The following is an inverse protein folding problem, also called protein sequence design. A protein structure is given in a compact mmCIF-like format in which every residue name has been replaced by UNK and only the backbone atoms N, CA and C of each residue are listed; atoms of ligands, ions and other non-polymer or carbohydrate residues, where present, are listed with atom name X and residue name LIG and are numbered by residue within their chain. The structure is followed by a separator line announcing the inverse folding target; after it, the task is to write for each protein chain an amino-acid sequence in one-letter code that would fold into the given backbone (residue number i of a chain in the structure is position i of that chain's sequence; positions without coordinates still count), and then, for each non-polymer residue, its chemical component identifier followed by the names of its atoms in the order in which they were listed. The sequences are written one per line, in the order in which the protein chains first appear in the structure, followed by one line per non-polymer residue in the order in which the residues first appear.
data_IF_610540037498
#
_entry.id   IF_610540037498
#
_cell.length_a   1.000
_cell.length_b   1.000
_cell.length_c   1.000
_cell.angle_alpha   90.00
_cell.angle_beta   90.00
_cell.angle_gamma   90.00
#
_symmetry.space_group_name_H-M   'P 1'
#
loop_
_entity.id
_entity.type
_entity.pdbx_description
1 polymer ?
#
# COMPACT_ATOMS: atom_id res chain seq x y z
N UNK A 1 -9.52 21.63 13.10
CA UNK A 1 -8.47 21.29 13.99
C UNK A 1 -8.12 19.79 13.62
N UNK A 2 -8.47 18.80 12.87
CA UNK A 2 -8.18 17.39 12.62
C UNK A 2 -7.13 17.35 11.60
N UNK A 3 -6.53 18.28 11.02
CA UNK A 3 -5.13 18.75 9.62
C UNK A 3 -4.09 18.76 10.98
N UNK A 4 -4.30 19.35 12.33
CA UNK A 4 -3.06 19.78 13.05
C UNK A 4 -2.42 18.39 13.41
N UNK A 5 -3.27 17.50 13.85
CA UNK A 5 -2.68 16.01 14.49
C UNK A 5 -2.29 15.44 13.27
N UNK A 6 -2.19 15.63 12.40
CA UNK A 6 -1.39 14.59 11.03
C UNK A 6 -0.21 15.26 10.93
N UNK A 7 0.46 16.55 11.41
CA UNK A 7 1.12 16.99 11.32
C UNK A 7 2.37 16.30 12.08
N UNK A 8 2.12 15.43 13.47
CA UNK A 8 2.74 15.51 14.52
C UNK A 8 3.28 14.05 14.77
N UNK A 9 2.78 13.18 14.14
CA UNK A 9 3.33 11.82 13.90
C UNK A 9 4.06 11.41 12.69
N UNK A 10 4.53 13.00 11.80
CA UNK A 10 5.23 12.55 10.81
C UNK A 10 6.63 12.41 11.16
N UNK A 11 6.90 11.08 11.43
CA UNK A 11 8.48 10.40 11.51
C UNK A 11 8.68 9.05 10.84
N UNK A 12 9.14 8.74 9.94
CA UNK A 12 9.97 8.03 9.14
C UNK A 12 9.08 7.00 8.15
N UNK A 13 9.63 6.40 7.00
CA UNK A 13 10.29 5.30 6.97
C UNK A 13 9.96 4.97 5.03
N UNK A 14 10.98 4.31 4.41
CA UNK A 14 10.46 3.52 3.50
C UNK A 14 12.21 2.46 3.04
N UNK A 15 11.91 1.95 2.08
CA UNK A 15 12.48 1.07 1.04
C UNK A 15 11.56 0.43 0.03
N UNK A 16 11.97 -0.08 -0.74
CA UNK A 16 11.67 -1.27 -2.16
C UNK A 16 10.16 -1.44 -1.61
N UNK A 17 9.34 -0.93 -2.21
CA UNK A 17 7.88 -0.78 -1.48
C UNK A 17 7.24 -2.37 -2.41
N UNK A 18 6.94 -3.09 -1.25
CA UNK A 18 5.53 -4.00 -1.39
C UNK A 18 4.66 -2.50 -1.03
N UNK A 19 4.19 -2.40 -2.00
CA UNK A 19 2.86 -1.77 -2.87
C UNK A 19 1.59 -2.75 -1.95
N UNK A 20 1.72 -2.21 -0.29
CA UNK A 20 0.19 -2.49 -0.37
C UNK A 20 -0.92 -1.74 -0.50
N UNK A 21 -1.51 -2.50 -1.63
CA UNK A 21 -2.38 -2.09 -2.72
C UNK A 21 -3.62 -2.13 -0.81
N UNK A 22 -4.28 -0.57 -0.61
CA UNK A 22 -5.06 -0.39 0.21
C UNK A 22 -6.21 -1.52 -0.30
N UNK A 23 -6.80 -2.31 1.24
CA UNK A 23 -7.76 -3.38 0.71
C UNK A 23 -8.64 -1.92 1.31
N UNK A 24 -9.54 -2.04 0.16
CA UNK A 24 -10.78 -1.18 0.32
C UNK A 24 -11.37 -2.51 0.68
N UNK A 25 -11.86 -2.63 2.46
CA UNK A 25 -12.87 -2.85 2.84
C UNK A 25 -14.09 -2.25 1.75
N UNK A 26 -15.10 -2.51 0.72
CA UNK A 26 -15.90 -2.18 0.27
C UNK A 26 -17.36 -1.72 1.39
N UNK A 27 -17.52 -1.09 1.88
CA UNK A 27 -18.48 -1.04 2.86
C UNK A 27 -19.93 -1.59 1.99
N UNK A 28 -20.41 -2.73 3.05
CA UNK A 28 -21.28 -3.48 2.65
C UNK A 28 -22.56 -2.62 1.23
N UNK A 29 -22.94 -1.34 1.39
CA UNK A 29 -23.90 -0.97 0.15
C UNK A 29 -23.66 0.37 -0.16
N UNK A 30 -22.55 0.74 -0.40
CA UNK A 30 -21.96 2.01 -1.46
C UNK A 30 -21.33 1.75 -3.13
N UNK A 31 -22.71 1.22 -3.59
CA UNK A 31 -22.63 2.35 -5.04
C UNK A 31 -22.86 3.55 -4.74
N UNK A 32 -21.81 3.69 -5.15
CA UNK A 32 -21.38 5.58 -5.07
C UNK A 32 -22.24 5.73 -6.24
N UNK A 33 -24.12 6.08 -6.00
CA UNK A 33 -24.77 7.12 -7.04
C UNK A 33 -24.55 8.26 -6.68
N UNK A 34 -23.02 8.77 -6.94
CA UNK A 34 -22.58 10.65 -7.30
C UNK A 34 -23.19 10.61 -7.60
N UNK A 35 -24.52 11.51 -7.72
CA UNK A 35 -24.48 13.08 -7.94
C UNK A 35 -24.33 13.69 -7.23
N UNK A 36 -22.80 14.09 -7.06
CA UNK A 36 -22.17 14.75 -6.10
C UNK A 36 -22.46 16.32 -6.29
N UNK A 37 -23.51 16.76 -5.32
CA UNK A 37 -23.96 18.08 -4.83
C UNK A 37 -22.86 19.00 -3.94
N UNK A 38 -21.99 18.38 -2.98
CA UNK A 38 -21.00 18.59 -2.62
C UNK A 38 -19.83 17.61 -2.33
N UNK A 39 -18.74 18.17 -1.54
CA UNK A 39 -17.31 17.72 -2.04
C UNK A 39 -17.46 16.47 -0.67
N UNK A 40 -16.99 15.48 -1.20
CA UNK A 40 -16.58 14.11 -0.43
C UNK A 40 -14.92 14.07 0.21
N UNK A 41 -15.04 14.11 1.52
CA UNK A 41 -13.58 13.66 2.13
C UNK A 41 -13.46 12.43 2.30
N UNK A 42 -11.70 12.01 1.96
CA UNK A 42 -11.84 10.81 1.88
C UNK A 42 -9.94 10.28 2.32
N UNK A 43 -9.68 9.62 3.16
CA UNK A 43 -8.20 9.13 3.54
C UNK A 43 -7.97 8.14 3.86
N UNK A 44 -6.95 7.60 3.79
CA UNK A 44 -6.19 6.37 4.35
C UNK A 44 -5.28 6.56 5.35
N UNK A 45 -4.46 5.63 5.97
CA UNK A 45 -3.58 5.69 6.36
C UNK A 45 -3.12 3.93 6.75
N UNK A 46 -1.69 3.81 6.53
CA UNK A 46 -1.58 2.21 6.82
C UNK A 46 0.28 2.38 7.43
N UNK A 47 0.23 1.20 8.36
CA UNK A 47 1.90 1.14 8.24
C UNK A 47 2.39 -0.07 8.31
N UNK A 48 3.22 -0.40 8.01
CA UNK A 48 3.79 -1.88 7.33
C UNK A 48 5.02 -1.73 8.02
N UNK A 49 5.63 -2.91 8.59
CA UNK A 49 6.71 -3.50 9.09
C UNK A 49 7.37 -4.48 8.51
N UNK A 50 8.43 -4.75 8.55
CA UNK A 50 9.11 -6.14 7.97
C UNK A 50 9.94 -5.62 7.68
N UNK A 51 11.12 -7.20 6.94
CA UNK A 51 12.05 -7.25 6.15
C UNK A 51 12.24 -6.48 4.97
N UNK A 52 12.92 -5.54 5.22
CA UNK A 52 13.20 -4.55 3.63
C UNK A 52 13.64 -5.60 2.28
N UNK A 53 14.83 -6.64 2.76
CA UNK A 53 15.32 -7.59 1.88
C UNK A 53 15.98 -8.94 2.62
N UNK A 54 15.84 -9.98 1.89
CA UNK A 54 16.97 -10.99 2.28
C UNK A 54 18.01 -10.73 1.95
N UNK A 55 18.36 -10.14 1.12
CA UNK A 55 20.23 -9.80 0.67
C UNK A 55 20.56 -8.80 1.43
N UNK A 56 20.07 -7.97 2.13
CA UNK A 56 20.38 -6.55 3.31
C UNK A 56 20.21 -7.35 4.62
N UNK A 57 19.39 -8.58 5.08
CA UNK A 57 18.85 -8.35 6.39
C UNK A 57 18.55 -6.92 7.21
N UNK A 58 17.68 -6.15 6.75
CA UNK A 58 17.02 -5.01 7.25
C UNK A 58 15.55 -4.79 7.33
N UNK A 59 15.62 -4.79 8.29
CA UNK A 59 14.01 -3.96 9.20
C UNK A 59 13.54 -2.96 9.20
N UNK A 60 12.57 -2.62 7.76
CA UNK A 60 12.12 -1.36 7.64
C UNK A 60 10.57 -1.42 8.51
N UNK A 61 10.23 0.14 8.46
CA UNK A 61 8.76 0.57 9.13
C UNK A 61 8.61 1.73 8.21
N UNK A 62 7.32 1.60 7.73
CA UNK A 62 6.56 2.31 7.02
C UNK A 62 5.30 3.02 7.52
N UNK A 63 5.23 3.97 7.47
CA UNK A 63 4.25 5.21 7.71
C UNK A 63 3.65 5.87 6.17
N UNK A 64 2.16 5.71 5.94
CA UNK A 64 1.87 6.33 5.13
C UNK A 64 0.61 7.01 5.15
N UNK A 65 0.16 7.95 4.82
CA UNK A 65 -0.92 8.73 5.02
C UNK A 65 -1.38 9.86 3.54
N UNK A 66 -2.80 9.80 3.51
CA UNK A 66 -3.55 10.25 2.37
C UNK A 66 -4.92 10.94 3.01
N UNK A 67 -4.85 12.17 2.54
CA UNK A 67 -6.37 13.35 2.47
C UNK A 67 -6.80 13.51 1.06
N UNK A 68 -7.86 13.50 1.20
CA UNK A 68 -7.76 13.50 -0.32
C UNK A 68 -9.83 14.46 -0.28
N UNK A 69 -9.95 15.38 -1.23
CA UNK A 69 -11.35 15.50 -1.49
C UNK A 69 -11.77 15.59 -3.25
N UNK A 70 -12.45 14.44 -3.12
CA UNK A 70 -13.32 14.50 -4.28
C UNK A 70 -14.52 15.47 -4.59
N UNK A 71 -14.57 16.12 -5.66
CA UNK A 71 -15.24 17.70 -5.77
C UNK A 71 -15.88 17.54 -7.08
N UNK A 72 -15.67 16.26 -7.88
CA UNK A 72 -16.33 16.46 -8.87
C UNK A 72 -16.33 14.86 -9.90
N UNK A 73 -17.41 14.49 -10.43
CA UNK A 73 -17.64 13.61 -11.03
C UNK A 73 -17.37 13.54 -12.42
N UNK A 74 -16.35 13.46 -13.22
CA UNK A 74 -16.02 13.24 -14.37
C UNK A 74 -16.37 12.09 -15.84
N UNK A 75 -17.57 11.71 -16.06
CA UNK A 75 -17.90 10.65 -16.78
C UNK A 75 -17.73 9.70 -15.74
N UNK A 76 -17.35 8.28 -16.17
CA UNK A 76 -16.91 7.58 -14.92
C UNK A 76 -15.49 7.59 -14.22
N UNK A 77 -15.01 8.81 -13.71
CA UNK A 77 -13.89 8.76 -12.82
C UNK A 77 -14.31 10.28 -12.05
N UNK A 78 -13.83 9.82 -10.71
CA UNK A 78 -13.90 11.43 -9.56
C UNK A 78 -12.74 11.91 -9.84
N UNK A 79 -12.62 13.01 -9.89
CA UNK A 79 -11.70 13.97 -9.86
C UNK A 79 -11.84 14.84 -8.52
N UNK A 80 -10.52 15.07 -7.69
CA UNK A 80 -10.34 15.31 -6.72
C UNK A 80 -8.97 15.85 -6.61
N UNK A 81 -8.42 16.58 -5.38
CA UNK A 81 -7.42 17.13 -4.86
C UNK A 81 -6.80 15.60 -3.73
N UNK A 82 -5.42 15.97 -3.40
CA UNK A 82 -5.00 15.16 -2.53
C UNK A 82 -3.36 16.29 -1.77
N UNK A 83 -3.47 15.46 -0.42
CA UNK A 83 -2.08 15.69 0.28
C UNK A 83 -2.13 14.13 0.90
N UNK A 84 -0.60 13.67 0.57
CA UNK A 84 -0.36 12.18 1.08
C UNK A 84 1.25 12.45 1.94
N UNK A 85 1.78 11.75 2.37
CA UNK A 85 2.92 11.62 3.34
C UNK A 85 3.46 9.85 3.29
N UNK A 86 4.70 9.62 3.54
CA UNK A 86 5.05 8.56 3.63
C UNK A 86 6.40 8.97 3.91
N UNK A 87 7.00 7.92 5.20
CA UNK A 87 7.65 8.25 5.83
C UNK A 87 8.96 6.78 5.79
N UNK A 88 10.28 6.75 6.22
CA UNK A 88 11.33 5.67 6.14
C UNK A 88 11.89 5.90 7.30
N UNK A 89 11.85 4.40 7.79
CA UNK A 89 13.30 4.15 8.81
C UNK A 89 13.59 2.77 8.62
N UNK A 90 14.91 2.21 8.62
CA UNK A 90 15.28 1.34 8.83
C UNK A 90 16.56 0.95 9.66
N UNK A 91 16.96 -0.73 10.21
CA UNK A 91 17.56 -0.53 11.09
C UNK A 91 19.24 -0.21 10.52
N UNK A 92 19.28 -0.55 9.36
CA UNK A 92 20.77 -0.24 8.69
C UNK A 92 21.26 1.22 8.70
N UNK A 93 20.19 2.16 8.48
CA UNK A 93 20.36 3.66 8.15
C UNK A 93 20.90 4.16 6.86
N UNK A 94 20.02 2.65 6.02
CA UNK A 94 20.50 3.21 4.24
C UNK A 94 20.05 4.42 4.02
N UNK A 95 20.79 5.45 2.93
CA UNK A 95 20.06 6.68 2.58
C UNK A 95 19.03 6.62 1.91
N UNK A 96 18.64 5.29 1.11
CA UNK A 96 17.60 4.93 0.23
C UNK A 96 16.14 4.78 1.29
N UNK A 97 16.27 4.14 2.25
CA UNK A 97 15.63 4.02 2.77
C UNK A 97 14.97 4.85 4.11
N UNK A 98 15.73 5.33 4.38
CA UNK A 98 15.60 7.10 5.98
C UNK A 98 15.25 8.26 5.23
N UNK A 99 13.97 8.16 4.66
CA UNK A 99 13.47 9.59 3.79
C UNK A 99 12.06 10.09 4.54
N UNK A 100 11.66 11.41 4.44
CA UNK A 100 10.42 11.88 4.82
C UNK A 100 9.64 12.54 3.56
N UNK A 101 8.53 12.10 2.58
CA UNK A 101 7.96 12.66 1.45
C UNK A 101 6.91 12.97 1.36
N UNK A 102 6.63 13.85 1.58
CA UNK A 102 4.97 14.64 0.63
C UNK A 102 4.77 14.97 -0.65
N UNK A 103 3.54 14.86 -1.01
CA UNK A 103 2.75 15.51 -1.80
C UNK A 103 1.97 15.71 -1.86
N UNK A 104 1.58 16.43 -2.79
CA UNK A 104 0.24 17.22 -3.37
C UNK A 104 -0.59 17.40 -4.57
N UNK A 105 -1.69 17.12 -5.28
CA UNK A 105 -1.99 17.41 -6.14
C UNK A 105 -3.36 17.62 -6.28
N UNK A 106 -3.60 17.11 -7.82
CA UNK A 106 -5.03 16.59 -8.61
C UNK A 106 -4.89 15.01 -8.90
N UNK A 107 -5.93 14.51 -8.31
CA UNK A 107 -6.17 12.69 -8.39
C UNK A 107 -7.28 13.03 -9.52
N UNK A 108 -7.23 11.83 -9.92
CA UNK A 108 -8.19 11.17 -11.22
C UNK A 108 -8.63 9.53 -10.78
N UNK A 109 -9.69 9.22 -10.25
CA UNK A 109 -9.94 7.65 -9.38
C UNK A 109 -11.14 7.38 -10.49
N UNK A 110 -10.99 5.77 -10.46
CA UNK A 110 -11.47 5.24 -10.79
C UNK A 110 -12.41 3.97 -9.91
N UNK A 111 -13.14 3.31 -9.44
CA UNK A 111 -13.68 2.02 -8.95
C UNK A 111 -13.91 1.52 -9.52
N UNK A 112 -13.99 0.43 -9.95
CA UNK A 112 -14.59 -0.77 -10.64
C UNK A 112 -14.84 -2.41 -9.96
N UNK A 113 -16.14 -2.67 -9.89
CA UNK A 113 -16.46 -4.19 -9.42
C UNK A 113 -17.21 -4.92 -10.81
N UNK A 114 -16.20 -6.09 -10.66
CA UNK A 114 -17.11 -7.17 -11.98
C UNK A 114 -16.88 -8.47 -11.60
N UNK A 115 -17.91 -9.30 -11.51
CA UNK A 115 -17.64 -10.49 -10.94
C UNK A 115 -16.84 -11.07 -9.66
N UNK A 116 -16.72 -10.32 -8.83
CA UNK A 116 -16.01 -10.68 -7.61
C UNK A 116 -14.56 -10.19 -7.87
N UNK A 117 -14.42 -9.42 -9.10
CA UNK A 117 -13.27 -8.34 -9.10
C UNK A 117 -13.66 -7.22 -8.64
N UNK A 118 -12.85 -6.40 -7.08
CA UNK A 118 -13.25 -5.28 -7.47
C UNK A 118 -11.60 -4.68 -7.32
N UNK A 119 -11.76 -3.27 -7.69
CA UNK A 119 -10.67 -2.36 -8.19
C UNK A 119 -10.58 -0.73 -8.25
N UNK A 120 -9.28 -0.66 -8.19
CA UNK A 120 -9.14 1.13 -8.32
C UNK A 120 -8.03 1.36 -9.32
N UNK A 121 -8.64 2.29 -10.05
CA UNK A 121 -7.22 3.11 -10.85
C UNK A 121 -7.12 4.36 -10.32
N UNK A 122 -6.34 4.72 -10.21
CA UNK A 122 -6.00 6.08 -9.98
C UNK A 122 -4.77 6.78 -10.93
N UNK A 123 -4.84 8.22 -11.05
CA UNK A 123 -3.54 8.88 -11.72
C UNK A 123 -3.68 9.94 -11.01
N UNK A 124 -2.58 10.36 -10.05
CA UNK A 124 -2.43 11.65 -8.88
C UNK A 124 -1.44 12.74 -9.89
N UNK A 125 -1.63 13.94 -10.31
CA UNK A 125 -0.21 14.52 -10.93
C UNK A 125 -0.10 15.57 -10.37
N UNK A 126 1.39 15.78 -9.61
CA UNK A 126 1.43 16.63 -8.36
C UNK A 126 2.94 17.46 -8.14
N UNK A 127 3.21 17.51 -7.25
CA UNK A 127 4.49 18.03 -6.74
C UNK A 127 4.76 17.25 -5.27
N UNK A 128 5.94 16.66 -5.71
CA UNK A 128 6.22 15.93 -4.64
C UNK A 128 7.84 16.37 -3.65
N UNK A 129 8.13 16.62 -2.64
CA UNK A 129 9.26 16.87 -1.96
C UNK A 129 9.57 15.76 -1.03
N UNK A 130 10.87 15.81 -1.17
CA UNK A 130 11.49 13.96 -0.30
C UNK A 130 12.74 14.80 0.58
N UNK A 131 13.32 14.23 1.53
CA UNK A 131 13.84 14.62 2.41
C UNK A 131 14.76 13.40 3.31
N UNK A 132 16.03 12.91 2.63
CA UNK A 132 16.49 12.04 3.42
C UNK A 132 17.58 12.31 4.60
N UNK A 133 17.20 11.60 5.59
CA UNK A 133 17.67 11.46 7.05
C UNK A 133 19.09 11.63 6.98
N UNK A 134 19.87 10.74 6.16
CA UNK A 134 21.26 10.35 6.17
C UNK A 134 22.29 11.11 5.12
N UNK A 135 21.87 11.32 4.47
CA UNK A 135 22.70 12.18 3.24
C UNK A 135 22.19 13.74 3.93
N UNK A 136 21.22 14.07 4.50
CA UNK A 136 20.37 15.50 4.46
C UNK A 136 20.19 15.56 3.25
N UNK A 137 20.21 15.39 2.32
CA UNK A 137 19.39 15.60 0.87
C UNK A 137 18.27 16.02 1.18
N UNK A 138 17.89 17.09 0.44
CA UNK A 138 16.29 17.03 -0.24
C UNK A 138 16.44 17.71 -1.38
N UNK A 139 15.05 17.27 -1.95
CA UNK A 139 14.70 17.85 -3.26
C UNK A 139 12.92 18.07 -3.33
N UNK A 140 13.60 18.76 -4.67
CA UNK A 140 11.22 18.49 -4.86
C UNK A 140 11.33 18.49 -6.55
N UNK A 141 10.64 18.16 -6.58
CA UNK A 141 9.83 17.57 -8.38
C UNK A 141 8.02 17.78 -8.63
N UNK A 142 7.55 18.15 -10.01
CA UNK A 142 6.40 17.43 -10.30
C UNK A 142 6.36 16.36 -10.55
N UNK A 143 5.17 15.41 -9.87
CA UNK A 143 5.10 13.90 -9.58
C UNK A 143 4.08 13.82 -10.92
N UNK A 144 4.29 12.48 -11.12
CA UNK A 144 2.88 11.70 -11.73
C UNK A 144 2.97 10.13 -11.42
N UNK A 145 1.78 10.21 -10.34
CA UNK A 145 1.73 8.49 -9.72
C UNK A 145 0.34 7.51 -10.92
N UNK A 146 0.89 6.82 -11.11
CA UNK A 146 -0.28 5.86 -11.77
C UNK A 146 -0.43 4.57 -10.82
N UNK A 147 -1.99 4.58 -10.23
CA UNK A 147 -2.28 3.72 -9.49
C UNK A 147 -3.06 2.43 -9.72
N UNK A 148 -2.63 0.80 -10.01
CA UNK A 148 -3.82 0.29 -10.33
C UNK A 148 -3.97 -0.91 -9.21
N UNK A 149 -5.31 -1.30 -8.38
CA UNK A 149 -5.01 -2.11 -8.14
C UNK A 149 -7.08 -3.21 -8.31
N UNK A 150 -6.34 -4.24 -7.94
CA UNK A 150 -7.69 -5.16 -8.12
C UNK A 150 -7.47 -6.37 -7.15
N UNK A 151 -8.29 -6.72 -6.43
CA UNK A 151 -8.80 -7.79 -5.69
C UNK A 151 -9.83 -8.80 -6.08
N UNK A 152 -9.85 -9.93 -6.29
CA UNK A 152 -10.55 -11.37 -6.36
C UNK A 152 -10.95 -12.29 -5.49
N UNK A 153 -11.94 -12.29 -5.47
CA UNK A 153 -13.05 -13.09 -4.35
C UNK A 153 -12.78 -12.34 -3.22
N UNK A 154 -12.54 -11.25 -3.16
CA UNK A 154 -13.21 -10.36 -1.39
C UNK A 154 -13.25 -11.41 -0.37
N UNK A 155 -14.68 -11.59 -1.08
CA UNK A 155 -15.85 -12.14 0.22
C UNK A 155 -15.40 -14.12 0.25
N UNK A 156 -14.65 -14.45 -0.43
CA UNK A 156 -14.42 -16.00 -0.72
C UNK A 156 -13.27 -15.85 0.75
N UNK A 157 -13.14 -14.94 1.05
CA UNK A 157 -11.73 -15.43 2.29
C UNK A 157 -12.30 -15.33 3.68
N UNK A 158 -13.57 -15.59 3.48
CA UNK A 158 -14.27 -14.94 4.61
C UNK A 158 -14.48 -16.95 5.29
N UNK A 159 -14.79 -17.78 3.90
CA UNK A 159 -14.97 -19.06 4.48
C UNK A 159 -13.41 -20.20 4.60
N UNK A 160 -13.02 -20.76 5.07
CA UNK A 160 -12.04 -21.85 5.25
C UNK A 160 -12.03 -23.13 3.68
N UNK A 161 -10.81 -22.71 3.37
CA UNK A 161 -10.22 -23.31 2.25
C UNK A 161 -10.81 -22.06 0.81
N UNK A 162 -11.53 -21.06 1.37
CA UNK A 162 -11.61 -20.48 0.27
C UNK A 162 -10.30 -19.48 -0.33
N UNK A 163 -10.05 -19.35 -1.59
CA UNK A 163 -9.11 -18.59 -2.29
C UNK A 163 -9.61 -17.38 -2.60
N UNK A 164 -8.71 -16.24 -2.00
CA UNK A 164 -8.64 -14.74 -2.77
C UNK A 164 -7.41 -14.76 -3.35
N UNK A 165 -7.58 -13.09 -3.85
CA UNK A 165 -5.88 -13.15 -4.17
C UNK A 165 -5.95 -10.93 -4.41
N UNK A 166 -5.00 -10.40 -4.82
CA UNK A 166 -4.78 -8.72 -4.64
C UNK A 166 -3.66 -9.22 -5.90
N UNK A 167 -3.67 -7.96 -6.86
CA UNK A 167 -2.51 -7.25 -7.80
C UNK A 167 -2.75 -6.22 -7.85
N UNK A 168 -1.60 -5.65 -7.66
CA UNK A 168 -1.24 -4.35 -7.30
C UNK A 168 0.10 -3.73 -8.43
N UNK A 169 -0.35 -2.30 -9.40
CA UNK A 169 0.83 -1.98 -10.45
C UNK A 169 0.80 -0.90 -9.58
N UNK A 170 1.76 -0.52 -9.11
CA UNK A 170 2.22 1.97 -9.21
C UNK A 170 3.52 1.86 -10.16
N UNK A 171 3.69 3.31 -10.32
CA UNK A 171 4.46 3.92 -11.05
C UNK A 171 4.43 5.13 -10.56
N UNK A 172 5.40 5.38 -9.82
CA UNK A 172 5.52 6.99 -8.84
C UNK A 172 6.97 6.78 -9.14
N UNK A 173 7.04 8.53 -8.65
CA UNK A 173 8.40 8.87 -8.30
C UNK A 173 8.96 8.54 -7.72
N UNK A 174 10.40 8.38 -7.42
CA UNK A 174 10.95 8.34 -6.15
C UNK A 174 12.48 8.90 -6.54
N UNK A 175 12.85 9.01 -5.31
CA UNK A 175 14.24 10.06 -5.47
C UNK A 175 14.73 10.73 -6.31
N UNK A 176 14.69 11.72 -6.50
CA UNK A 176 15.04 13.30 -6.36
C UNK A 176 15.23 12.70 -8.57
N UNK A 177 14.03 12.55 -8.95
CA UNK A 177 14.01 12.63 -10.52
C UNK A 177 14.01 11.38 -10.81
N UNK A 178 13.69 9.97 -10.21
CA UNK A 178 13.46 8.61 -10.69
C UNK A 178 12.29 8.18 -10.90
N UNK A 179 12.58 7.30 -11.60
CA UNK A 179 10.43 6.65 -11.85
C UNK A 179 10.68 5.44 -11.36
N UNK A 180 9.79 5.04 -10.40
CA UNK A 180 10.32 3.64 -9.57
C UNK A 180 8.73 2.99 -10.53
N UNK A 181 8.74 1.36 -10.69
CA UNK A 181 7.45 0.73 -11.37
C UNK A 181 7.43 -0.57 -10.38
N UNK A 182 6.20 -0.50 -9.72
CA UNK A 182 6.22 -1.66 -9.11
C UNK A 182 4.84 -2.81 -9.07
N UNK A 183 5.25 -4.04 -9.50
CA UNK A 183 4.14 -4.73 -9.72
C UNK A 183 4.26 -5.51 -8.47
N UNK A 184 2.94 -6.43 -7.89
CA UNK A 184 2.37 -7.17 -7.17
C UNK A 184 1.41 -7.72 -7.15
N UNK A 185 1.76 -9.64 -6.86
CA UNK A 185 0.61 -9.93 -6.73
C UNK A 185 0.65 -11.14 -5.52
N UNK A 186 -0.35 -11.39 -4.81
CA UNK A 186 -0.12 -12.18 -3.96
C UNK A 186 -1.94 -12.71 -4.03
N UNK A 187 -1.78 -14.17 -3.59
CA UNK A 187 -2.85 -15.34 -3.49
C UNK A 187 -2.58 -16.07 -2.26
N UNK A 188 -3.82 -15.88 -1.56
CA UNK A 188 -4.02 -16.71 -0.31
C UNK A 188 -5.28 -17.73 -0.05
N UNK A 189 -4.99 -18.47 1.03
CA UNK A 189 -6.19 -19.31 1.22
C UNK A 189 -6.62 -19.70 2.67
N UNK A 190 -7.60 -19.24 3.14
CA UNK A 190 -7.71 -19.17 4.25
C UNK A 190 -8.05 -20.47 5.01
N UNK A 191 -6.91 -20.89 5.80
CA UNK A 191 -7.08 -21.98 6.93
C UNK A 191 -7.86 -22.54 7.92
N UNK A 192 -7.99 -21.31 8.67
CA UNK A 192 -8.67 -21.09 9.31
C UNK A 192 -9.44 -19.48 9.84
N UNK A 193 -10.58 -19.76 10.14
CA UNK A 193 -11.70 -18.49 10.42
C UNK A 193 -12.27 -18.77 11.62
N UNK A 194 -12.39 -17.98 12.87
CA UNK A 194 -13.30 -17.63 14.25
C UNK A 194 -14.53 -17.33 13.65
N UNK A 195 -15.38 -18.67 14.21
CA UNK A 195 -16.92 -18.38 13.80
C UNK A 195 -17.53 -17.32 15.09
N UNK A 196 -18.30 -16.25 14.06
CA UNK A 196 -19.27 -15.70 15.08
C UNK A 196 -20.28 -16.89 16.41
N UNK A 197 -20.08 -16.66 17.48
CA UNK A 197 -21.12 -17.09 18.23
C UNK A 197 -21.76 -15.55 18.38
N UNK A 198 -22.53 -14.97 18.17
CA UNK A 198 -23.38 -13.40 18.03
C UNK A 198 -22.92 -12.07 18.79
N UNK A 199 -21.76 -11.96 18.01
CA UNK A 199 -20.79 -10.42 18.58
C UNK A 199 -20.49 -10.02 17.24
N UNK A 200 -20.74 -8.81 17.16
CA UNK A 200 -20.19 -7.39 16.12
C UNK A 200 -18.03 -7.59 16.42
N UNK A 201 -17.68 -8.37 16.54
CA UNK A 201 -16.44 -8.38 16.88
C UNK A 201 -15.46 -8.58 15.42
N UNK A 202 -14.63 -7.78 14.91
CA UNK A 202 -13.43 -8.36 14.15
C UNK A 202 -12.82 -9.74 14.42
N UNK A 203 -12.91 -10.82 13.57
CA UNK A 203 -12.75 -12.05 13.67
C UNK A 203 -11.54 -12.42 13.22
N UNK A 204 -10.08 -12.86 13.57
CA UNK A 204 -8.71 -13.19 13.26
C UNK A 204 -9.47 -14.34 12.46
N UNK A 205 -8.29 -14.50 11.31
CA UNK A 205 -8.41 -15.17 9.85
C UNK A 205 -6.87 -15.73 10.02
N UNK A 206 -6.46 -17.09 10.03
CA UNK A 206 -5.06 -17.48 9.51
C UNK A 206 -5.16 -17.95 8.04
N UNK A 207 -4.41 -17.63 7.56
CA UNK A 207 -3.88 -17.28 6.14
C UNK A 207 -2.90 -17.78 5.52
N UNK A 208 -2.78 -18.85 4.81
CA UNK A 208 -1.41 -19.15 3.74
C UNK A 208 -1.65 -18.33 2.32
N UNK A 209 -0.50 -17.88 1.97
CA UNK A 209 -0.08 -16.99 0.97
C UNK A 209 0.51 -17.19 0.43
N UNK A 210 0.87 -17.07 -0.50
CA UNK A 210 1.94 -16.71 -2.28
C UNK A 210 1.84 -15.33 -2.36
N UNK A 211 2.84 -15.06 -2.51
CA UNK A 211 3.52 -13.65 -3.32
C UNK A 211 4.69 -13.67 -4.47
N UNK A 212 4.66 -13.04 -5.37
CA UNK A 212 5.63 -12.07 -6.73
C UNK A 212 5.63 -10.90 -5.90
N UNK A 213 6.60 -10.01 -6.00
CA UNK A 213 6.86 -8.43 -6.32
C UNK A 213 7.90 -8.25 -7.20
N UNK A 214 7.49 -7.40 -8.34
CA UNK A 214 8.63 -6.92 -8.96
C UNK A 214 8.86 -5.46 -9.47
N UNK A 215 10.20 -5.11 -9.23
CA UNK A 215 10.40 -3.73 -8.92
C UNK A 215 11.50 -3.80 -10.03
N UNK A 216 11.18 -2.25 -10.56
CA UNK A 216 12.39 -1.60 -11.86
C UNK A 216 12.57 -0.10 -11.38
N UNK A 217 13.08 0.22 -11.22
CA UNK A 217 13.42 1.88 -11.90
C UNK A 217 14.19 2.53 -13.16
N UNK A 218 13.71 3.70 -13.19
CA UNK A 218 14.90 4.33 -14.50
C UNK A 218 16.13 4.61 -14.59
N UNK A 219 16.31 4.87 -13.27
CA UNK A 219 18.23 5.15 -13.01
C UNK A 219 19.01 4.00 -12.84
N UNK A 220 18.56 2.38 -12.55
CA UNK A 220 18.72 1.34 -12.50
C UNK A 220 19.52 0.94 -11.46
N UNK A 221 19.26 1.83 -10.59
CA UNK A 221 19.70 1.03 -8.63
C UNK A 221 19.69 -0.02 -8.76
N UNK A 222 20.47 -0.65 -8.17
CA UNK A 222 20.24 -2.27 -7.91
C UNK A 222 19.28 -2.56 -6.73
N UNK A 223 19.11 -1.74 -5.93
CA UNK A 223 18.10 -2.13 -5.00
C UNK A 223 16.80 -1.79 -5.38
N UNK A 224 16.47 -1.16 -6.29
CA UNK A 224 15.39 -1.39 -6.86
C UNK A 224 14.71 -1.95 -7.92
N UNK A 225 15.82 -2.40 -8.45
CA UNK A 225 15.61 -3.43 -9.73
C UNK A 225 15.64 -4.76 -9.25
N UNK A 226 14.68 -5.64 -8.94
CA UNK A 226 14.65 -6.90 -8.38
C UNK A 226 13.25 -7.85 -8.57
N UNK A 227 13.30 -9.00 -8.23
CA UNK A 227 12.15 -9.58 -8.26
C UNK A 227 12.26 -10.62 -6.92
N UNK A 228 10.87 -10.22 -6.24
CA UNK A 228 10.94 -10.92 -5.16
C UNK A 228 9.57 -12.02 -5.31
N UNK A 229 9.84 -13.36 -4.78
CA UNK A 229 8.89 -14.15 -4.46
C UNK A 229 9.14 -15.00 -3.28
N UNK A 230 8.01 -15.43 -2.81
CA UNK A 230 7.73 -16.46 -1.57
C UNK A 230 6.60 -16.58 -0.84
N UNK A 231 6.19 -16.96 0.23
CA UNK A 231 5.00 -17.65 0.99
C UNK A 231 5.36 -17.49 2.56
N UNK A 232 3.85 -17.52 2.95
CA UNK A 232 4.32 -17.57 4.60
C UNK A 232 2.48 -18.02 5.21
N UNK A 233 2.63 -17.67 6.06
CA UNK A 233 1.24 -17.86 6.95
C UNK A 233 0.63 -16.34 7.46
N UNK A 234 -0.16 -15.82 7.72
CA UNK A 234 -0.64 -14.44 8.40
C UNK A 234 -2.11 -14.60 9.00
N UNK A 235 -2.07 -14.15 10.74
CA UNK A 235 -3.27 -13.80 10.66
C UNK A 235 -3.65 -12.48 10.00
N UNK A 236 -4.62 -12.45 10.11
CA UNK A 236 -5.62 -11.05 9.29
C UNK A 236 -6.99 -10.82 10.16
N UNK A 237 -6.74 -9.68 10.83
CA UNK A 237 -7.74 -9.17 11.76
C UNK A 237 -8.76 -8.15 11.07
N UNK A 238 -9.92 -8.69 9.92
CA UNK A 238 -10.55 -7.36 9.51
C UNK A 238 -11.35 -6.67 10.17
N UNK A 239 -11.70 -5.44 10.15
CA UNK A 239 -12.40 -4.48 10.84
C UNK A 239 -13.20 -3.85 9.87
N UNK A 240 -14.40 -2.83 9.98
CA UNK A 240 -15.09 -2.71 9.34
C UNK A 240 -14.35 -1.48 7.95
N UNK A 241 -13.86 -0.84 8.92
CA UNK A 241 -12.64 0.86 7.88
C UNK A 241 -11.21 0.28 8.33
N UNK A 242 -10.84 -1.04 9.17
CA UNK A 242 -9.26 -1.26 9.20
C UNK A 242 -9.03 -2.79 8.97
N UNK A 243 -7.71 -2.70 8.75
CA UNK A 243 -7.29 -4.20 8.94
C UNK A 243 -5.93 -4.25 9.70
N UNK A 244 -5.73 -5.70 10.36
CA UNK A 244 -4.62 -5.52 11.17
C UNK A 244 -4.22 -6.69 10.70
N UNK A 245 -2.67 -7.17 9.89
CA UNK A 245 -2.28 -8.30 9.80
C UNK A 245 -0.64 -8.68 10.24
N UNK A 246 -0.70 -9.32 10.96
CA UNK A 246 1.49 -10.09 11.54
C UNK A 246 0.75 -11.55 10.86
N UNK A 247 2.32 -11.68 10.40
CA UNK A 247 2.70 -13.04 9.42
C UNK A 247 4.19 -13.12 9.79
N UNK A 248 4.52 -14.16 9.47
CA UNK A 248 5.98 -14.37 8.99
C UNK A 248 6.35 -15.50 7.07
N UNK A 249 7.17 -14.81 6.50
CA UNK A 249 6.98 -15.60 5.49
C UNK A 249 8.25 -15.94 4.77
N UNK A 250 8.84 -16.77 3.85
CA UNK A 250 10.20 -17.16 3.18
C UNK A 250 10.23 -16.37 2.18
N UNK A 251 11.16 -15.41 1.90
CA UNK A 251 11.20 -14.95 0.59
C UNK A 251 12.62 -15.11 -0.37
N UNK A 252 12.55 -15.45 -1.63
CA UNK A 252 13.60 -15.02 -2.11
C UNK A 252 13.46 -14.17 -2.96
N UNK A 253 14.82 -13.03 -3.08
CA UNK A 253 15.06 -12.04 -4.00
C UNK A 253 16.12 -12.57 -5.00
N UNK A 254 15.80 -12.33 -6.50
CA UNK A 254 16.78 -11.66 -7.00
C UNK A 254 16.84 -10.16 -7.89
N UNK A 255 18.08 -9.74 -7.61
CA UNK A 255 18.78 -8.28 -8.27
C UNK A 255 18.67 -8.61 -9.99
N UNK A 256 18.66 -7.78 -10.33
CA UNK A 256 19.14 -7.62 -11.79
C UNK A 256 20.07 -6.77 -12.47
N UNK A 257 20.49 -5.42 -12.02
CA UNK A 257 21.52 -4.73 -12.09
C UNK A 257 23.00 -5.24 -12.06
N UNK A 258 23.08 -5.66 -10.53
CA UNK A 258 23.77 -6.48 -10.28
C UNK A 258 24.07 -7.77 -9.66
N UNK A 259 23.68 -9.22 -10.66
CA UNK A 259 23.33 -10.24 -10.19
C UNK A 259 23.41 -10.77 -9.20
N UNK A 260 22.43 -10.98 -8.14
CA UNK A 260 22.40 -11.44 -7.00
C UNK A 260 21.55 -12.16 -6.51
N UNK A 261 21.49 -13.06 -5.81
CA UNK A 261 20.24 -13.65 -4.87
C UNK A 261 20.37 -13.99 -3.65
N UNK A 262 19.23 -13.77 -2.78
CA UNK A 262 19.27 -14.44 -1.32
C UNK A 262 18.21 -14.98 -1.25
N UNK A 263 18.00 -15.43 -0.01
CA UNK A 263 16.37 -15.70 0.90
C UNK A 263 16.44 -15.60 2.07
N UNK A 264 15.41 -15.55 2.81
CA UNK A 264 15.75 -15.13 4.52
C UNK A 264 13.84 -15.39 4.36
N UNK A 265 13.99 -15.63 6.01
CA UNK A 265 12.86 -15.33 6.85
C UNK A 265 12.28 -14.23 6.98
N UNK A 266 11.01 -13.94 6.86
CA UNK A 266 10.33 -12.31 7.29
C UNK A 266 9.61 -12.44 8.29
N UNK A 267 9.45 -11.89 9.65
CA UNK A 267 8.04 -11.39 10.21
C UNK A 267 7.58 -9.56 9.64
N UNK A 268 6.64 -9.55 9.75
CA UNK A 268 5.97 -8.78 9.35
C UNK A 268 4.23 -7.96 10.00
N UNK A 269 4.24 -6.82 10.10
CA UNK A 269 3.25 -6.76 10.62
C UNK A 269 2.47 -5.43 10.09
N UNK A 270 1.62 -5.63 10.11
CA UNK A 270 0.94 -4.14 8.97
C UNK A 270 -0.77 -3.77 9.46
N UNK A 271 -1.11 -2.65 9.17
CA UNK A 271 -2.24 -1.66 9.99
C UNK A 271 -2.82 -0.87 8.40
N UNK A 272 -4.07 -0.93 8.59
CA UNK A 272 -4.37 -0.27 7.39
C UNK A 272 -6.06 0.42 8.14
N UNK A 273 -5.81 1.34 7.62
CA UNK A 273 -7.17 2.22 8.40
C UNK A 273 -7.61 3.49 7.17
N UNK A 274 -8.84 3.51 6.56
CA UNK A 274 -9.43 4.78 5.46
C UNK A 274 -10.68 4.75 6.27
N UNK A 275 -10.92 6.23 5.45
CA UNK A 275 -12.60 6.79 6.27
C UNK A 275 -13.07 7.47 5.05
N UNK A 276 -13.79 7.67 5.01
CA UNK A 276 -15.00 8.26 3.91
C UNK A 276 -15.86 9.68 4.68
N UNK A 277 -15.60 10.57 5.01
CA UNK A 277 -16.23 11.94 5.81
C UNK A 277 -17.85 12.45 3.94
N UNK A 278 -18.63 11.36 4.58
CA UNK A 278 -20.26 12.06 3.78
C UNK A 278 -20.85 13.48 4.76
N UNK A 279 -20.27 14.57 3.79
CA UNK A 279 -20.95 15.99 4.18
C UNK A 279 -22.77 15.77 3.67
#
# INVERSE_FOLDING_TARGET
MRLAAAFLLCASVASAQEVMAPRVIASRDATPNFTATAPTSQGSMWIDSGGSSPLEKDFAVRVFAEEGLIFRSVGPFDLGAYVNTTDSFDQHSLDWNRFARASGGMKLVKTFRWKGIDGLARADVGYTVEHRFVSGESAAAPSVDVNYWMGWNPRAGRLPGSSWGIAALNISPTELHNTLFVDYVKQGVTLWKDQEHGAIKPLPSLIAFGQITASKDAKHYDWNNFTREGGGLEVLVPSEHSSFEIGAMYLYETRTVIPRTGAGAEIFIRFWHGWQDRH
#
